data_IF_625294464750
#
_entry.id   IF_625294464750
#
_cell.length_a   1.000
_cell.length_b   1.000
_cell.length_c   1.000
_cell.angle_alpha   90.00
_cell.angle_beta   90.00
_cell.angle_gamma   90.00
#
_symmetry.space_group_name_H-M   'P 1'
#
loop_
_entity.id
_entity.type
_entity.pdbx_description
1 polymer ?
#
# COMPACT_ATOMS: atom_id res chain seq x y z
N UNK A 1 2.81 21.21 15.28
CA UNK A 1 4.18 21.49 14.73
C UNK A 1 3.70 19.90 13.45
N UNK A 2 3.80 20.31 12.35
CA UNK A 2 4.27 19.78 11.31
C UNK A 2 4.42 18.64 11.17
N UNK A 3 5.72 18.69 11.20
CA UNK A 3 7.47 17.98 11.53
C UNK A 3 6.58 16.78 12.19
N UNK A 4 6.25 16.97 13.24
CA UNK A 4 5.48 16.19 14.31
C UNK A 4 4.44 15.31 13.74
N UNK A 5 3.89 15.72 13.21
CA UNK A 5 2.40 14.99 12.10
C UNK A 5 3.16 14.11 11.35
N UNK A 6 4.17 14.69 10.38
CA UNK A 6 4.56 13.94 9.62
C UNK A 6 5.74 12.58 9.74
N UNK A 7 6.24 12.67 10.93
CA UNK A 7 6.82 11.29 11.82
C UNK A 7 6.06 10.72 12.67
N UNK A 8 4.84 10.71 11.68
CA UNK A 8 3.42 9.79 12.84
C UNK A 8 2.78 9.12 12.04
N UNK A 9 2.28 9.83 10.59
CA UNK A 9 1.55 10.04 10.00
C UNK A 9 1.59 9.40 8.59
N UNK A 10 1.81 7.71 8.08
CA UNK A 10 2.44 7.22 7.45
C UNK A 10 1.53 8.20 6.21
N UNK A 11 2.63 8.12 4.44
CA UNK A 11 2.36 8.85 3.87
C UNK A 11 1.36 7.29 2.49
N UNK A 12 2.13 6.07 3.21
CA UNK A 12 2.52 4.43 2.47
C UNK A 12 1.73 3.75 3.68
N UNK A 13 0.46 3.03 2.93
CA UNK A 13 -0.10 2.12 4.05
C UNK A 13 -0.53 0.88 2.96
N UNK A 14 -0.49 0.00 3.43
CA UNK A 14 -0.85 -1.77 2.93
C UNK A 14 -2.43 -1.75 2.58
N UNK A 15 -2.81 -0.74 1.20
CA UNK A 15 -4.14 -0.70 1.14
C UNK A 15 -4.73 -1.72 0.42
N UNK A 16 -5.95 -2.60 0.86
CA UNK A 16 -6.08 -4.23 0.93
C UNK A 16 -5.98 -3.96 -1.06
N UNK A 17 -6.42 -2.93 -1.74
CA UNK A 17 -6.43 -3.09 -3.23
C UNK A 17 -4.99 -3.34 -3.76
N UNK A 18 -4.22 -2.73 -3.09
CA UNK A 18 -2.96 -3.02 -3.32
C UNK A 18 -2.22 -4.36 -2.65
N UNK A 19 -2.74 -4.83 -1.97
CA UNK A 19 -2.53 -6.63 -1.04
C UNK A 19 -3.23 -7.40 -2.38
N UNK A 20 -4.17 -6.85 -2.70
CA UNK A 20 -5.31 -8.14 -3.55
C UNK A 20 -4.04 -8.30 -4.58
N UNK A 21 -3.83 -7.27 -5.56
CA UNK A 21 -2.92 -6.85 -6.68
C UNK A 21 -1.50 -7.62 -6.79
N UNK A 22 -0.69 -7.63 -5.58
CA UNK A 22 0.52 -8.18 -5.21
C UNK A 22 0.37 -9.92 -5.13
N UNK A 23 -0.98 -10.05 -3.96
CA UNK A 23 -1.62 -11.87 -3.86
C UNK A 23 -1.49 -12.26 -5.56
N UNK A 24 -2.52 -11.89 -6.10
CA UNK A 24 -2.89 -12.03 -7.52
C UNK A 24 -1.34 -12.23 -8.54
N UNK A 25 -0.99 -11.29 -8.26
CA UNK A 25 0.64 -11.37 -9.25
C UNK A 25 1.07 -12.71 -8.77
N UNK A 26 1.64 -12.44 -7.80
CA UNK A 26 2.52 -13.85 -6.81
C UNK A 26 2.06 -15.05 -6.94
N UNK A 27 0.23 -15.26 -7.32
CA UNK A 27 -0.25 -16.28 -7.42
C UNK A 27 -0.13 -16.58 -8.62
N UNK A 28 0.50 -15.62 -9.53
CA UNK A 28 0.35 -15.75 -10.99
C UNK A 28 2.01 -15.94 -11.22
N UNK A 29 3.14 -15.82 -10.63
CA UNK A 29 4.50 -15.87 -10.32
C UNK A 29 5.17 -15.55 -10.40
N UNK A 30 4.50 -13.84 -10.67
CA UNK A 30 5.61 -12.73 -10.72
C UNK A 30 5.36 -11.70 -9.32
N UNK A 31 5.81 -11.94 -8.69
CA UNK A 31 6.49 -11.04 -7.55
C UNK A 31 6.62 -9.65 -7.36
N UNK A 32 7.27 -8.72 -8.55
CA UNK A 32 7.31 -7.32 -8.74
C UNK A 32 6.15 -6.59 -8.02
N UNK A 33 5.03 -6.64 -7.60
CA UNK A 33 4.09 -5.93 -7.20
C UNK A 33 4.01 -5.97 -5.50
N UNK A 34 4.59 -7.06 -5.10
CA UNK A 34 4.79 -7.63 -3.79
C UNK A 34 5.93 -6.72 -3.55
N UNK A 35 6.90 -7.48 -4.32
CA UNK A 35 8.66 -6.87 -4.19
C UNK A 35 8.24 -4.57 -4.13
N UNK A 36 7.55 -4.04 -4.96
CA UNK A 36 7.42 -2.74 -4.75
C UNK A 36 6.54 -2.67 -3.68
N UNK A 37 5.28 -3.05 -3.20
CA UNK A 37 4.71 -2.60 -1.99
C UNK A 37 5.36 -2.86 -0.62
N UNK A 38 6.28 -3.64 -0.51
CA UNK A 38 7.75 -4.12 0.47
C UNK A 38 8.23 -2.56 0.56
N UNK A 39 8.87 -2.49 -0.32
CA UNK A 39 9.36 -1.13 -0.11
C UNK A 39 8.71 -0.09 0.06
N UNK A 40 7.76 0.26 -0.29
CA UNK A 40 7.39 1.59 0.07
C UNK A 40 7.10 1.38 1.73
N UNK A 41 6.06 0.33 2.44
CA UNK A 41 5.39 -0.01 3.68
C UNK A 41 6.94 -0.16 4.84
N UNK A 42 8.21 -0.18 4.26
CA UNK A 42 9.84 -0.06 4.90
C UNK A 42 10.09 1.22 5.28
N UNK A 43 9.06 2.41 4.61
CA UNK A 43 9.93 3.82 4.82
C UNK A 43 8.09 4.52 4.73
N UNK A 44 7.28 4.29 5.47
CA UNK A 44 5.99 4.94 5.09
C UNK A 44 6.00 5.92 5.16
N UNK A 45 6.79 6.80 6.13
CA UNK A 45 6.62 8.09 6.22
C UNK A 45 7.43 9.57 5.46
N UNK A 46 8.22 8.90 4.05
CA UNK A 46 8.55 9.10 3.24
C UNK A 46 8.22 9.39 1.85
N UNK A 47 8.22 10.45 1.73
CA UNK A 47 7.37 10.48 -0.09
C UNK A 47 8.60 10.33 -1.53
N UNK A 48 8.18 9.49 -1.75
CA UNK A 48 8.87 9.21 -3.05
C UNK A 48 8.22 9.50 -4.58
N UNK A 49 9.54 9.94 -5.19
CA UNK A 49 8.68 10.45 -6.77
C UNK A 49 8.74 8.71 -7.11
N UNK A 50 7.42 9.28 -7.84
CA UNK A 50 7.21 7.76 -8.84
C UNK A 50 6.70 6.63 -8.11
N UNK A 51 6.34 6.42 -6.75
CA UNK A 51 5.30 6.03 -5.96
C UNK A 51 3.88 6.56 -5.68
N UNK A 52 3.67 7.77 -6.12
CA UNK A 52 2.38 8.04 -5.65
C UNK A 52 1.06 7.18 -5.83
N UNK A 53 1.26 6.33 -6.91
CA UNK A 53 0.16 5.08 -6.72
C UNK A 53 -0.18 4.82 -5.64
N UNK A 54 0.94 4.61 -4.52
CA UNK A 54 0.82 4.04 -3.16
C UNK A 54 0.14 4.93 -2.12
N UNK A 55 0.21 5.93 -2.51
CA UNK A 55 -0.30 6.86 -1.86
C UNK A 55 -1.98 7.62 -1.35
N UNK A 56 -2.36 6.80 -3.46
CA UNK A 56 -3.54 7.20 -3.30
C UNK A 56 -4.83 6.19 -3.04
N UNK A 57 -5.65 6.40 -2.75
CA UNK A 57 -7.10 5.41 -2.35
C UNK A 57 -7.56 4.61 -3.20
N UNK A 58 -7.98 3.41 -2.62
CA UNK A 58 -8.85 2.51 -3.97
C UNK A 58 -9.51 2.84 -4.78
N UNK A 59 -9.37 2.45 -5.73
CA UNK A 59 -10.28 2.84 -7.07
C UNK A 59 -11.93 2.60 -7.18
N UNK A 60 -12.27 3.66 -7.45
CA UNK A 60 -14.02 3.24 -7.03
C UNK A 60 -14.60 2.06 -7.65
N UNK A 61 -13.67 1.20 -8.80
CA UNK A 61 -14.02 -0.05 -9.62
C UNK A 61 -13.48 -1.00 -8.58
N UNK A 62 -12.78 -1.06 -7.54
CA UNK A 62 -12.53 -1.89 -6.52
C UNK A 62 -13.71 -2.36 -5.49
N UNK A 63 -14.68 -2.04 -5.30
CA UNK A 63 -15.42 -2.19 -4.95
C UNK A 63 -15.55 -2.30 -3.26
N UNK A 64 -16.50 -2.79 -2.79
CA UNK A 64 -16.32 -3.26 -1.23
C UNK A 64 -15.60 -4.12 -0.82
N UNK A 65 -14.81 -4.19 -0.05
CA UNK A 65 -13.72 -4.94 0.76
C UNK A 65 -14.00 -5.44 1.95
N UNK A 66 -14.42 -6.77 2.30
CA UNK A 66 -14.60 -7.20 3.77
C UNK A 66 -13.03 -7.86 4.40
N UNK A 67 -12.53 -7.28 5.40
CA UNK A 67 -11.47 -7.68 6.62
C UNK A 67 -12.12 -8.56 7.00
N UNK A 68 -11.30 -9.46 7.36
CA UNK A 68 -10.98 -10.40 8.17
C UNK A 68 -10.20 -9.97 9.63
N UNK A 69 -10.30 -9.49 10.54
CA UNK A 69 -9.64 -9.32 11.52
C UNK A 69 -10.02 -10.88 12.23
N UNK A 70 -9.33 -11.48 12.57
CA UNK A 70 -8.97 -12.56 13.50
C UNK A 70 -7.89 -13.52 13.54
N UNK A 71 -7.20 -12.68 14.49
CA UNK A 71 -6.81 -13.80 15.87
C UNK A 71 -6.80 -12.26 17.02
#
# INVERSE_FOLDING_TARGET
DAAAMDARNPVYIPRNHLVEEALDAATAGDLEPFEHLLAVVRSPFVEREGWERFAQPAPDSFGPYRTFCGT
#
